data_IF_763362695734
#
_entry.id   IF_763362695734
#
_cell.length_a   1.000
_cell.length_b   1.000
_cell.length_c   1.000
_cell.angle_alpha   90.00
_cell.angle_beta   90.00
_cell.angle_gamma   90.00
#
_symmetry.space_group_name_H-M   'P 1'
#
loop_
_entity.id
_entity.type
_entity.pdbx_description
1 polymer ?
#
# COMPACT_ATOMS: atom_id res chain seq x y z
N UNK A 1 27.85 -27.06 -32.45
CA UNK A 1 29.08 -27.85 -32.56
C UNK A 1 29.17 -28.69 -30.69
N UNK A 2 29.30 -30.00 -30.63
CA UNK A 2 29.13 -30.72 -29.85
C UNK A 2 30.74 -30.86 -29.02
N UNK A 3 30.89 -30.18 -28.08
CA UNK A 3 32.24 -30.32 -27.72
C UNK A 3 32.69 -32.11 -27.19
N UNK A 4 33.70 -32.71 -26.97
CA UNK A 4 34.16 -33.98 -26.21
C UNK A 4 34.22 -33.65 -25.01
N UNK A 5 33.65 -34.87 -23.96
CA UNK A 5 33.45 -35.16 -22.99
C UNK A 5 35.20 -34.46 -22.45
N UNK A 6 36.11 -34.95 -23.27
CA UNK A 6 37.58 -34.72 -22.70
C UNK A 6 37.72 -33.01 -22.12
N UNK A 7 37.39 -32.45 -23.74
CA UNK A 7 37.35 -30.99 -23.77
C UNK A 7 36.72 -29.92 -22.75
N UNK A 8 35.65 -30.81 -22.33
CA UNK A 8 34.39 -30.05 -21.46
C UNK A 8 35.16 -30.28 -19.86
N UNK A 9 35.94 -31.33 -19.20
CA UNK A 9 36.38 -31.44 -18.42
C UNK A 9 37.77 -30.58 -18.64
N UNK A 10 38.57 -30.47 -19.28
CA UNK A 10 39.49 -29.26 -19.67
C UNK A 10 38.96 -27.82 -19.29
N UNK A 11 38.34 -27.43 -20.03
CA UNK A 11 37.73 -26.54 -19.81
C UNK A 11 37.09 -26.05 -18.38
N UNK A 12 36.15 -26.79 -17.56
CA UNK A 12 36.31 -26.80 -16.52
C UNK A 12 37.02 -26.34 -15.18
N UNK A 13 37.93 -27.82 -15.19
CA UNK A 13 39.20 -27.45 -14.46
C UNK A 13 40.11 -26.13 -14.84
N UNK A 14 40.41 -25.34 -15.99
CA UNK A 14 40.67 -24.30 -16.60
C UNK A 14 40.26 -23.15 -16.00
N UNK A 15 38.26 -22.97 -15.81
CA UNK A 15 37.71 -21.98 -14.87
C UNK A 15 38.11 -22.39 -13.80
N UNK A 16 37.74 -23.29 -12.93
CA UNK A 16 38.01 -23.25 -11.64
C UNK A 16 39.51 -22.72 -11.39
N UNK A 17 40.29 -22.54 -11.85
CA UNK A 17 42.02 -22.32 -11.67
C UNK A 17 41.74 -20.55 -11.85
N UNK A 18 41.28 -20.24 -12.86
CA UNK A 18 40.97 -19.10 -13.09
C UNK A 18 40.12 -18.16 -12.14
N UNK A 19 39.30 -18.68 -11.60
CA UNK A 19 38.11 -18.01 -10.64
C UNK A 19 38.60 -18.07 -9.30
N UNK A 20 40.15 -18.38 -9.01
CA UNK A 20 40.69 -18.47 -7.66
C UNK A 20 40.15 -19.37 -6.97
N UNK A 21 40.87 -20.47 -7.02
CA UNK A 21 40.22 -21.64 -5.82
C UNK A 21 40.56 -21.11 -4.17
N UNK A 22 39.66 -21.48 -3.67
CA UNK A 22 40.04 -21.65 -1.94
C UNK A 22 41.03 -22.41 -1.83
N UNK A 23 42.48 -21.55 -1.09
CA UNK A 23 42.98 -23.08 -0.07
C UNK A 23 41.81 -23.75 1.21
N UNK A 24 41.52 -24.70 1.08
CA UNK A 24 40.95 -25.17 2.05
C UNK A 24 42.16 -25.89 3.00
N UNK A 25 43.04 -25.30 3.06
CA UNK A 25 43.67 -25.71 4.40
C UNK A 25 44.44 -24.63 5.34
N UNK A 26 44.08 -23.15 5.20
CA UNK A 26 44.49 -22.43 6.60
C UNK A 26 43.21 -21.21 6.02
N UNK A 27 42.81 -21.38 7.85
CA UNK A 27 41.65 -20.20 8.13
C UNK A 27 42.42 -18.57 7.55
N UNK A 28 42.58 -18.49 6.56
CA UNK A 28 42.81 -16.41 6.42
C UNK A 28 41.31 -16.01 7.21
N UNK A 29 41.30 -15.38 8.13
CA UNK A 29 40.45 -14.37 8.22
C UNK A 29 40.52 -13.43 7.31
N UNK A 30 39.74 -13.17 6.43
CA UNK A 30 39.77 -11.25 5.94
C UNK A 30 39.90 -10.32 6.61
N UNK A 31 40.39 -9.65 6.99
CA UNK A 31 41.04 -8.58 7.64
C UNK A 31 39.95 -7.43 6.57
N UNK A 32 38.96 -7.92 6.94
CA UNK A 32 38.32 -6.80 6.22
C UNK A 32 38.25 -5.10 6.96
N UNK A 33 39.55 -4.81 7.03
CA UNK A 33 39.41 -3.11 7.80
C UNK A 33 38.80 -1.83 6.62
N UNK A 34 37.84 -2.10 6.48
CA UNK A 34 36.64 -0.86 5.93
C UNK A 34 37.30 0.28 7.09
N UNK A 35 37.79 1.39 6.65
CA UNK A 35 37.81 2.16 7.01
C UNK A 35 36.09 3.01 6.97
N UNK A 36 35.33 2.91 7.29
CA UNK A 36 33.94 3.62 6.98
C UNK A 36 34.18 4.82 7.79
N UNK A 37 34.68 6.24 7.55
CA UNK A 37 34.44 7.36 8.18
C UNK A 37 32.75 7.57 8.34
N UNK A 38 32.25 7.38 9.59
CA UNK A 38 31.01 7.58 10.26
C UNK A 38 30.47 9.55 9.17
N UNK A 39 30.29 9.37 8.05
CA UNK A 39 29.63 10.55 7.98
C UNK A 39 28.23 10.50 8.54
N UNK A 40 28.55 11.57 9.55
CA UNK A 40 27.16 12.28 10.12
C UNK A 40 26.54 13.27 8.85
N UNK A 41 25.66 12.20 7.93
CA UNK A 41 24.51 12.47 7.20
C UNK A 41 23.82 13.75 7.84
N UNK A 42 24.05 15.20 7.57
CA UNK A 42 23.60 16.08 7.70
C UNK A 42 21.97 15.68 8.13
N UNK A 43 21.20 15.78 8.85
CA UNK A 43 19.91 15.35 8.98
C UNK A 43 18.75 16.40 8.18
N UNK A 44 19.87 17.16 8.10
CA UNK A 44 19.03 18.11 7.05
C UNK A 44 18.86 18.22 5.23
N UNK A 45 20.09 17.73 5.33
CA UNK A 45 20.08 17.24 4.10
C UNK A 45 19.07 15.70 3.68
N UNK A 46 19.06 14.68 4.97
CA UNK A 46 18.16 13.83 4.31
C UNK A 46 16.62 13.71 4.65
N UNK A 47 16.39 14.66 5.34
CA UNK A 47 15.30 15.59 5.24
C UNK A 47 14.79 15.76 3.83
N UNK A 48 15.29 16.87 3.37
CA UNK A 48 15.44 17.55 2.15
C UNK A 48 15.22 16.15 1.16
N UNK A 49 15.83 15.69 1.06
CA UNK A 49 15.89 14.67 -0.16
C UNK A 49 14.63 13.52 0.36
N UNK A 50 14.13 13.24 1.47
CA UNK A 50 12.59 12.76 1.98
C UNK A 50 11.35 13.65 1.70
N UNK A 51 11.76 15.29 1.63
CA UNK A 51 10.92 15.52 1.11
C UNK A 51 10.43 16.13 -0.72
N UNK A 52 11.84 16.23 -0.90
CA UNK A 52 12.13 15.76 -2.70
C UNK A 52 11.46 14.46 -3.05
N UNK A 53 11.32 13.79 -1.93
CA UNK A 53 11.33 12.12 -2.84
C UNK A 53 9.61 12.11 -2.72
N UNK A 54 9.01 12.69 -1.41
CA UNK A 54 7.49 12.72 -1.49
C UNK A 54 7.03 13.71 -2.60
N UNK A 55 7.58 14.56 -2.63
CA UNK A 55 7.22 14.81 -3.86
C UNK A 55 7.22 14.67 -5.02
N UNK A 56 8.45 14.24 -5.47
CA UNK A 56 8.03 13.30 -6.61
C UNK A 56 7.39 12.14 -6.47
N UNK A 57 7.03 11.42 -5.41
CA UNK A 57 5.87 10.40 -5.12
C UNK A 57 4.21 11.13 -5.06
N UNK A 58 3.80 12.18 -5.20
CA UNK A 58 3.23 13.00 -5.04
C UNK A 58 2.68 13.32 -6.91
N UNK A 59 4.16 13.80 -7.69
CA UNK A 59 4.28 14.11 -8.55
C UNK A 59 3.74 12.84 -9.84
N UNK A 60 4.46 11.30 -9.75
CA UNK A 60 4.12 10.25 -10.06
C UNK A 60 2.65 10.17 -9.68
N UNK A 61 2.20 10.18 -8.57
CA UNK A 61 1.18 10.23 -8.26
C UNK A 61 -0.29 10.71 -8.91
N UNK A 62 0.09 12.05 -9.37
CA UNK A 62 -0.36 12.79 -10.32
C UNK A 62 -0.56 12.27 -10.91
N UNK A 63 0.48 12.02 -11.59
CA UNK A 63 0.66 11.66 -13.24
C UNK A 63 0.10 10.12 -13.37
N UNK A 64 -0.35 8.95 -12.39
CA UNK A 64 -0.76 7.70 -12.06
C UNK A 64 -2.15 8.02 -12.50
N UNK A 65 -2.52 9.21 -11.61
CA UNK A 65 -4.24 9.70 -11.59
C UNK A 65 -4.75 10.12 -13.07
N UNK A 66 -3.55 10.52 -13.82
CA UNK A 66 -3.71 10.85 -15.20
C UNK A 66 -3.47 9.91 -16.26
N UNK A 67 -3.24 8.59 -16.02
CA UNK A 67 -3.49 7.76 -16.71
C UNK A 67 -4.58 6.93 -16.11
N UNK A 68 -5.64 7.00 -16.89
CA UNK A 68 -6.81 6.30 -16.19
C UNK A 68 -6.64 4.35 -16.02
N UNK A 69 -6.04 3.99 -15.07
CA UNK A 69 -5.72 2.57 -15.11
C UNK A 69 -6.55 1.81 -14.60
N UNK A 70 -7.39 1.29 -16.41
CA UNK A 70 -8.68 0.83 -16.15
C UNK A 70 -8.65 1.49 -18.20
N UNK A 71 -8.40 0.64 -18.96
CA UNK A 71 -8.96 0.70 -20.27
C UNK A 71 -10.39 1.60 -20.53
N UNK A 72 -9.95 2.76 -20.80
CA UNK A 72 -11.63 3.31 -20.64
C UNK A 72 -11.45 3.11 -22.32
N UNK A 73 -12.31 2.66 -22.44
CA UNK A 73 -12.97 2.11 -24.05
C UNK A 73 -13.71 3.60 -24.48
N UNK A 74 -12.81 4.24 -25.22
CA UNK A 74 -13.24 5.30 -26.00
C UNK A 74 -14.54 5.53 -26.38
N UNK A 75 -15.51 6.57 -26.21
CA UNK A 75 -16.46 6.73 -26.74
C UNK A 75 -16.36 6.87 -28.46
N UNK A 76 -15.55 7.17 -28.94
CA UNK A 76 -15.09 7.10 -30.61
C UNK A 76 -15.08 5.51 -31.02
N UNK A 77 -14.24 4.92 -30.20
CA UNK A 77 -14.03 3.55 -30.41
C UNK A 77 -15.51 2.47 -30.34
N UNK A 78 -16.20 2.98 -29.32
CA UNK A 78 -17.77 2.38 -29.32
C UNK A 78 -18.40 2.33 -30.25
N UNK A 79 -18.51 4.28 -30.64
CA UNK A 79 -19.26 4.57 -32.28
C UNK A 79 -18.90 4.11 -33.12
N UNK A 80 -17.26 3.62 -33.48
CA UNK A 80 -16.78 2.68 -34.28
C UNK A 80 -17.18 1.75 -34.16
N UNK A 81 -16.83 0.34 -33.48
CA UNK A 81 -17.70 -0.70 -33.25
C UNK A 81 -18.94 -1.06 -33.71
N UNK A 82 -19.71 0.20 -32.75
CA UNK A 82 -21.35 0.18 -33.81
C UNK A 82 -21.30 0.28 -35.19
N UNK A 83 -20.37 1.45 -36.02
CA UNK A 83 -20.89 1.25 -37.37
C UNK A 83 -20.41 0.24 -37.84
N UNK A 84 -19.64 -0.74 -37.15
CA UNK A 84 -18.62 -1.99 -37.77
C UNK A 84 -19.78 -2.99 -38.11
N UNK A 85 -20.28 -2.94 -36.57
CA UNK A 85 -21.66 -4.15 -36.60
C UNK A 85 -22.56 -3.71 -37.48
N UNK A 86 -22.78 -2.45 -37.52
CA UNK A 86 -24.00 -2.35 -38.53
C UNK A 86 -23.93 -2.48 -39.96
N UNK A 87 -22.86 -1.99 -39.94
CA UNK A 87 -22.06 -2.58 -41.97
C UNK A 87 -22.01 -4.42 -41.97
N UNK A 88 -21.89 -5.17 -41.00
CA UNK A 88 -21.42 -6.27 -41.44
C UNK A 88 -22.72 -6.69 -41.20
N UNK A 89 -23.51 -6.35 -40.36
CA UNK A 89 -24.88 -6.88 -40.04
C UNK A 89 -25.94 -6.21 -41.92
N UNK A 90 -25.61 -5.48 -42.03
CA UNK A 90 -26.05 -5.33 -43.37
C UNK A 90 -25.61 -6.39 -44.24
N UNK A 91 -24.61 -6.63 -44.54
CA UNK A 91 -24.00 -7.28 -45.38
C UNK A 91 -24.24 -8.42 -45.32
N UNK A 92 -25.11 -9.15 -43.53
CA UNK A 92 -24.90 -9.96 -43.89
C UNK A 92 -26.32 -10.49 -44.02
N UNK A 93 -27.62 -9.54 -44.20
CA UNK A 93 -28.53 -9.29 -44.14
C UNK A 93 -28.83 -9.67 -46.19
N UNK A 94 -27.92 -8.84 -46.73
CA UNK A 94 -27.72 -9.19 -48.16
C UNK A 94 -27.66 -10.51 -48.61
N UNK A 95 -26.12 -11.23 -47.89
CA UNK A 95 -25.71 -12.36 -48.09
C UNK A 95 -26.64 -13.13 -47.85
N UNK A 96 -27.58 -13.07 -46.76
CA UNK A 96 -28.56 -14.30 -46.31
C UNK A 96 -29.69 -14.28 -47.69
N UNK A 97 -29.80 -13.39 -48.21
CA UNK A 97 -31.30 -12.85 -49.17
C UNK A 97 -32.53 -12.51 -48.15
N UNK A 98 -32.08 -11.95 -46.99
CA UNK A 98 -33.11 -11.46 -46.34
C UNK A 98 -33.11 -10.09 -46.08
N UNK A 99 -32.65 -9.33 -47.15
CA UNK A 99 -32.88 -8.10 -47.75
C UNK A 99 -33.88 -7.22 -47.96
N UNK A 100 -34.55 -7.93 -48.79
CA UNK A 100 -36.10 -7.97 -49.06
C UNK A 100 -37.22 -7.69 -48.54
N UNK A 101 -36.86 -9.24 -47.87
CA UNK A 101 -37.98 -9.77 -46.59
C UNK A 101 -37.82 -8.34 -45.83
N UNK A 102 -36.74 -8.00 -45.17
CA UNK A 102 -36.81 -6.73 -44.07
C UNK A 102 -37.23 -5.55 -44.63
N UNK A 103 -36.75 -5.35 -46.02
CA UNK A 103 -37.17 -3.98 -47.02
C UNK A 103 -39.20 -4.04 -46.84
N UNK A 104 -39.53 -5.24 -46.81
CA UNK A 104 -41.21 -5.47 -46.87
C UNK A 104 -41.97 -4.86 -45.68
N UNK A 105 -41.32 -5.77 -44.74
CA UNK A 105 -42.06 -5.51 -43.09
C UNK A 105 -41.61 -3.88 -42.89
N UNK A 106 -40.56 -3.32 -42.99
CA UNK A 106 -40.17 -2.01 -43.27
C UNK A 106 -40.97 -0.69 -43.39
N UNK A 107 -41.40 -1.24 -45.09
CA UNK A 107 -42.68 -0.63 -45.58
C UNK A 107 -43.93 -0.51 -45.10
N UNK A 108 -44.22 -2.12 -44.94
CA UNK A 108 -45.63 -2.06 -43.99
C UNK A 108 -45.59 -1.31 -42.24
N UNK A 109 -44.45 -1.29 -41.70
CA UNK A 109 -44.67 -0.77 -40.51
C UNK A 109 -44.66 0.77 -40.90
N UNK A 110 -44.11 1.54 -42.13
CA UNK A 110 -44.33 3.06 -42.00
C UNK A 110 -45.61 2.84 -42.59
N UNK A 111 -46.21 1.99 -43.36
CA UNK A 111 -47.65 2.55 -43.32
C UNK A 111 -48.52 2.18 -42.25
N UNK A 112 -48.41 1.25 -41.45
CA UNK A 112 -49.10 0.82 -39.75
C UNK A 112 -48.96 2.39 -39.31
N UNK A 113 -47.69 2.76 -39.19
CA UNK A 113 -47.59 4.13 -37.94
C UNK A 113 -47.98 5.40 -38.26
N UNK A 114 -48.73 5.83 -39.87
CA UNK A 114 -49.48 6.78 -40.11
C UNK A 114 -50.48 6.94 -39.59
N UNK A 115 -51.30 5.79 -38.90
CA UNK A 115 -53.02 5.32 -39.01
C UNK A 115 -53.28 4.83 -38.03
N UNK A 116 -52.48 4.00 -36.94
CA UNK A 116 -52.82 4.16 -35.14
C UNK A 116 -51.47 4.55 -34.48
N UNK A 117 -51.67 5.17 -33.10
CA UNK A 117 -50.94 4.14 -31.80
C UNK A 117 -50.96 2.89 -31.76
N UNK A 118 -51.60 2.18 -32.30
CA UNK A 118 -52.00 1.03 -32.05
C UNK A 118 -51.05 -0.28 -32.53
N UNK A 119 -50.08 -1.01 -31.63
CA UNK A 119 -50.26 -2.15 -31.45
C UNK A 119 -49.96 -2.96 -32.34
N UNK A 120 -48.65 -3.32 -33.04
CA UNK A 120 -48.05 -3.77 -34.50
C UNK A 120 -49.28 -5.35 -34.44
N UNK A 121 -49.54 -5.03 -36.23
CA UNK A 121 -50.29 -6.38 -36.28
C UNK A 121 -49.83 -7.59 -35.80
N UNK A 122 -50.66 -7.99 -35.00
CA UNK A 122 -50.26 -9.84 -35.23
C UNK A 122 -49.33 -10.62 -36.03
N UNK A 123 -50.17 -10.27 -36.91
CA UNK A 123 -49.33 -11.24 -38.43
C UNK A 123 -48.22 -10.26 -38.94
N UNK A 124 -47.98 -8.78 -39.01
CA UNK A 124 -46.36 -8.52 -38.83
C UNK A 124 -45.32 -8.54 -37.54
N UNK A 125 -45.99 -8.96 -36.55
CA UNK A 125 -45.37 -9.58 -35.35
C UNK A 125 -44.72 -11.03 -35.67
N UNK A 126 -45.84 -12.27 -36.73
CA UNK A 126 -45.11 -13.08 -36.97
C UNK A 126 -44.07 -13.13 -38.06
N UNK A 127 -44.17 -12.27 -38.78
CA UNK A 127 -43.18 -11.89 -39.98
C UNK A 127 -41.68 -11.11 -39.38
N UNK A 128 -42.10 -10.66 -38.56
CA UNK A 128 -40.79 -10.39 -37.41
C UNK A 128 -40.27 -11.17 -36.72
N UNK A 129 -40.72 -11.76 -35.98
CA UNK A 129 -40.53 -13.49 -35.17
C UNK A 129 -39.59 -14.32 -36.68
N UNK A 130 -40.26 -14.42 -37.34
CA UNK A 130 -39.40 -15.39 -38.44
C UNK A 130 -38.77 -14.91 -39.76
N UNK A 131 -38.12 -13.59 -39.12
CA UNK A 131 -37.38 -13.21 -40.39
C UNK A 131 -36.15 -13.18 -38.85
N UNK A 132 -36.27 -12.79 -37.69
CA UNK A 132 -35.48 -12.99 -36.43
C UNK A 132 -34.39 -14.69 -36.19
N UNK A 133 -35.65 -15.65 -36.36
CA UNK A 133 -35.68 -16.95 -36.96
C UNK A 133 -34.66 -17.25 -37.92
N UNK A 134 -35.15 -16.66 -38.63
CA UNK A 134 -34.17 -17.56 -39.84
C UNK A 134 -32.59 -16.76 -39.98
N UNK A 135 -32.47 -15.11 -39.24
CA UNK A 135 -31.19 -14.81 -39.55
C UNK A 135 -30.20 -15.45 -38.08
N UNK A 136 -31.18 -15.76 -37.11
CA UNK A 136 -30.70 -16.48 -35.95
C UNK A 136 -30.29 -18.17 -36.24
N UNK A 137 -30.77 -18.69 -37.15
CA UNK A 137 -30.73 -19.68 -37.37
C UNK A 137 -29.48 -19.83 -38.84
N UNK A 138 -29.19 -18.75 -39.86
CA UNK A 138 -28.15 -18.58 -40.53
C UNK A 138 -26.71 -18.65 -39.86
N UNK A 139 -27.23 -17.72 -38.55
CA UNK A 139 -26.06 -17.12 -38.00
C UNK A 139 -25.43 -18.62 -37.03
N UNK A 140 -26.11 -19.23 -36.29
CA UNK A 140 -25.77 -20.09 -36.06
C UNK A 140 -24.69 -21.32 -36.68
N UNK A 141 -25.16 -21.28 -37.98
CA UNK A 141 -24.52 -22.02 -38.92
C UNK A 141 -22.29 -22.59 -38.39
N UNK A 142 -21.58 -23.16 -38.14
CA UNK A 142 -20.44 -23.18 -37.94
C UNK A 142 -19.81 -22.22 -39.50
N UNK A 143 -18.05 -21.79 -38.81
CA UNK A 143 -17.74 -20.81 -39.94
C UNK A 143 -18.48 -19.86 -40.46
N UNK A 144 -19.72 -19.90 -40.72
CA UNK A 144 -20.46 -18.75 -40.90
C UNK A 144 -20.51 -17.40 -40.10
N UNK A 145 -20.03 -16.24 -40.96
CA UNK A 145 -20.49 -14.60 -40.02
C UNK A 145 -19.33 -14.76 -38.84
N UNK A 146 -18.17 -15.17 -39.09
CA UNK A 146 -17.43 -15.11 -37.53
C UNK A 146 -16.95 -13.83 -37.14
N UNK A 147 -16.53 -13.04 -38.32
CA UNK A 147 -16.60 -11.58 -38.29
C UNK A 147 -17.21 -10.93 -37.24
N UNK A 148 -18.51 -10.75 -38.03
CA UNK A 148 -20.06 -10.53 -37.03
C UNK A 148 -20.26 -10.85 -35.71
N UNK A 149 -20.22 -12.40 -35.82
CA UNK A 149 -19.92 -12.81 -34.06
C UNK A 149 -19.23 -12.34 -33.30
N UNK A 150 -18.11 -12.39 -33.77
CA UNK A 150 -16.64 -11.52 -32.47
C UNK A 150 -17.23 -10.17 -32.47
N UNK A 151 -17.76 -9.72 -33.35
CA UNK A 151 -18.11 -8.32 -32.89
C UNK A 151 -18.91 -7.85 -32.34
N UNK A 152 -20.17 -8.47 -32.36
CA UNK A 152 -21.57 -8.75 -31.23
C UNK A 152 -20.74 -9.00 -30.08
N UNK A 153 -20.14 -10.03 -30.13
CA UNK A 153 -19.50 -10.88 -28.74
C UNK A 153 -18.55 -9.53 -27.85
N UNK A 154 -17.84 -8.59 -28.98
CA UNK A 154 -16.74 -7.67 -28.40
C UNK A 154 -17.77 -6.49 -27.71
N UNK A 155 -18.84 -6.25 -28.60
CA UNK A 155 -19.74 -4.77 -28.49
C UNK A 155 -20.46 -5.41 -26.63
N UNK A 156 -21.01 -6.65 -27.00
CA UNK A 156 -22.01 -6.94 -25.67
C UNK A 156 -20.90 -7.01 -24.25
N UNK A 157 -19.24 -6.97 -24.64
CA UNK A 157 -18.31 -7.35 -23.15
C UNK A 157 -17.92 -6.05 -22.96
N UNK A 158 -18.12 -5.06 -24.12
CA UNK A 158 -17.56 -3.51 -23.80
C UNK A 158 -18.64 -2.97 -23.29
N UNK A 159 -20.14 -3.03 -23.61
CA UNK A 159 -21.12 -2.49 -22.93
C UNK A 159 -21.43 -2.89 -21.45
N UNK A 160 -21.16 -4.18 -21.00
CA UNK A 160 -20.56 -4.84 -19.52
C UNK A 160 -19.74 -4.03 -18.75
N UNK A 161 -18.50 -3.41 -19.73
CA UNK A 161 -17.41 -2.95 -18.59
C UNK A 161 -17.94 -1.37 -18.50
N UNK A 162 -18.49 -0.60 -19.42
CA UNK A 162 -18.65 0.88 -19.69
C UNK A 162 -19.75 0.13 -18.25
N UNK A 163 -20.94 0.08 -18.19
CA UNK A 163 -21.71 -0.67 -16.63
C UNK A 163 -21.09 -0.58 -15.52
N UNK A 164 -20.08 -1.05 -15.85
CA UNK A 164 -19.32 -1.83 -14.33
C UNK A 164 -18.81 0.21 -13.73
N UNK A 165 -18.08 0.46 -14.94
CA UNK A 165 -16.89 1.81 -14.97
C UNK A 165 -18.05 2.93 -14.05
N UNK A 166 -19.91 2.71 -15.18
CA UNK A 166 -20.52 3.93 -14.23
C UNK A 166 -21.07 3.88 -13.20
N UNK A 167 -21.38 2.57 -12.81
CA UNK A 167 -21.52 2.07 -11.22
C UNK A 167 -20.50 2.03 -9.97
N UNK A 168 -18.83 2.05 -10.79
CA UNK A 168 -18.52 2.66 -10.07
C UNK A 168 -17.78 3.90 -9.51
N UNK A 169 -18.21 4.52 -10.73
CA UNK A 169 -18.32 6.22 -10.40
C UNK A 169 -18.96 6.98 -9.43
N UNK A 170 -20.28 6.59 -9.87
CA UNK A 170 -21.87 6.42 -8.61
C UNK A 170 -21.23 6.58 -7.64
N UNK A 171 -20.59 5.07 -6.99
CA UNK A 171 -20.13 4.48 -5.77
C UNK A 171 -19.26 5.06 -5.16
N UNK A 172 -18.30 5.85 -5.76
CA UNK A 172 -17.31 6.20 -5.39
C UNK A 172 -17.78 8.20 -5.55
N UNK A 173 -18.56 8.71 -6.38
CA UNK A 173 -19.05 9.57 -5.40
C UNK A 173 -20.62 9.71 -4.52
N UNK A 174 -21.45 8.58 -4.32
CA UNK A 174 -21.73 8.48 -2.76
C UNK A 174 -20.65 8.23 -1.87
N UNK A 175 -20.03 7.94 -2.14
CA UNK A 175 -18.54 7.13 -1.06
C UNK A 175 -17.96 9.06 -0.82
N UNK A 176 -17.62 9.29 -1.56
CA UNK A 176 -17.06 10.77 -1.48
C UNK A 176 -17.97 11.75 -0.74
N UNK A 177 -18.73 11.96 -0.97
CA UNK A 177 -20.29 12.72 -0.39
C UNK A 177 -20.38 12.37 0.86
N UNK A 178 -20.52 11.20 1.50
CA UNK A 178 -20.87 10.46 2.69
C UNK A 178 -19.72 10.37 2.88
N UNK A 179 -18.30 10.27 3.17
CA UNK A 179 -17.41 10.05 3.87
C UNK A 179 -16.91 11.85 3.74
N UNK A 180 -17.45 12.71 3.08
CA UNK A 180 -16.58 14.48 3.06
C UNK A 180 -17.60 14.86 4.36
N UNK A 181 -19.13 14.33 4.25
CA UNK A 181 -19.66 15.18 5.34
C UNK A 181 -19.68 14.69 6.44
N UNK A 182 -19.54 13.52 6.91
CA UNK A 182 -19.38 12.85 8.19
C UNK A 182 -17.60 12.79 8.93
N UNK A 183 -16.96 12.75 8.33
CA UNK A 183 -15.66 12.77 8.53
C UNK A 183 -14.71 14.35 8.81
N UNK A 184 -15.26 15.49 7.52
CA UNK A 184 -14.82 16.88 7.74
C UNK A 184 -15.19 16.79 9.74
N UNK A 185 -16.40 17.04 10.02
CA UNK A 185 -16.94 17.71 11.55
C UNK A 185 -15.52 16.62 12.29
N UNK A 186 -15.39 15.29 12.14
CA UNK A 186 -14.72 14.64 13.30
C UNK A 186 -13.21 15.38 13.27
N UNK A 187 -12.77 15.41 11.82
CA UNK A 187 -11.23 15.85 11.86
C UNK A 187 -11.04 17.00 11.89
N UNK A 188 -12.00 18.00 11.82
CA UNK A 188 -11.71 19.28 12.58
C UNK A 188 -11.41 19.25 13.87
N UNK A 189 -12.14 18.46 14.45
CA UNK A 189 -12.64 18.31 16.27
C UNK A 189 -10.97 17.49 16.47
N UNK A 190 -10.29 16.80 16.05
CA UNK A 190 -9.19 16.45 16.11
C UNK A 190 -7.80 17.04 15.52
N UNK A 191 -8.18 17.73 14.73
CA UNK A 191 -7.37 19.10 14.15
C UNK A 191 -6.89 19.32 15.28
N UNK A 192 -7.97 20.05 15.93
CA UNK A 192 -8.30 21.44 17.02
C UNK A 192 -7.24 21.32 17.97
N UNK A 193 -7.89 19.43 18.77
CA UNK A 193 -6.93 18.88 19.06
C UNK A 193 -5.29 18.77 19.17
N UNK A 194 -5.27 18.78 18.38
CA UNK A 194 -3.76 18.56 18.11
C UNK A 194 -2.86 19.94 17.84
N UNK A 195 -3.93 21.16 17.64
CA UNK A 195 -3.09 22.41 17.51
C UNK A 195 -3.05 22.71 19.23
N UNK A 196 -4.02 22.63 19.94
CA UNK A 196 -3.74 22.76 21.40
C UNK A 196 -2.65 22.26 21.98
N UNK A 197 -2.30 20.67 21.53
CA UNK A 197 -1.41 20.11 21.93
C UNK A 197 0.07 20.50 21.52
N UNK A 198 0.29 20.41 20.45
CA UNK A 198 1.04 21.28 20.10
C UNK A 198 1.65 22.96 20.55
N UNK A 199 0.69 23.33 20.94
CA UNK A 199 0.98 24.92 21.66
C UNK A 199 1.19 24.66 22.93
N UNK A 200 1.70 22.83 23.93
CA UNK A 200 1.75 22.49 25.09
C UNK A 200 0.57 22.95 25.99
N UNK A 201 -0.73 23.46 25.18
CA UNK A 201 -1.88 23.33 26.35
C UNK A 201 -1.92 22.04 26.44
N UNK A 202 -2.50 21.79 27.68
CA UNK A 202 -3.16 20.93 28.79
C UNK A 202 -4.63 20.59 27.44
N UNK A 203 -5.08 19.47 27.05
CA UNK A 203 -6.44 18.97 27.14
C UNK A 203 -7.24 18.81 27.94
N UNK A 204 -8.53 19.51 28.11
CA UNK A 204 -9.59 19.52 29.04
C UNK A 204 -10.55 18.35 29.16
N UNK A 205 -10.82 17.88 30.19
CA UNK A 205 -11.46 16.12 30.08
C UNK A 205 -12.71 16.34 29.07
N UNK A 206 -12.70 17.77 28.68
CA UNK A 206 -14.35 17.60 28.05
C UNK A 206 -13.50 17.52 26.51
N UNK A 207 -12.66 17.59 26.34
CA UNK A 207 -12.17 17.58 24.59
C UNK A 207 -11.46 16.25 24.84
N UNK A 208 -10.70 15.73 25.57
CA UNK A 208 -10.39 13.86 25.24
C UNK A 208 -11.15 13.20 25.29
N UNK A 209 -12.98 13.45 25.77
CA UNK A 209 -13.80 13.17 25.95
C UNK A 209 -14.58 13.00 24.28
N UNK A 210 -14.15 14.11 23.35
CA UNK A 210 -14.71 14.35 22.16
C UNK A 210 -13.97 13.81 21.16
N UNK A 211 -12.73 13.81 21.74
CA UNK A 211 -11.66 13.06 20.52
C UNK A 211 -11.80 11.61 20.90
N UNK A 212 -11.48 10.95 21.57
CA UNK A 212 -12.01 9.97 22.10
C UNK A 212 -13.37 9.38 21.17
N UNK A 213 -14.74 9.81 21.09
CA UNK A 213 -15.80 9.39 20.91
C UNK A 213 -15.51 10.22 19.43
N UNK A 214 -15.09 10.77 18.89
CA UNK A 214 -14.99 11.38 17.42
C UNK A 214 -13.78 10.33 16.55
N UNK A 215 -12.94 9.90 17.50
CA UNK A 215 -11.68 8.41 16.81
C UNK A 215 -12.50 6.86 17.00
N UNK A 216 -13.61 6.38 17.38
CA UNK A 216 -14.53 4.99 17.54
C UNK A 216 -15.61 5.52 16.55
N UNK A 217 -15.88 7.03 16.41
CA UNK A 217 -17.12 6.82 15.33
C UNK A 217 -16.84 7.11 14.22
N UNK A 218 -15.51 7.44 13.96
CA UNK A 218 -14.34 7.35 12.73
C UNK A 218 -13.80 5.61 12.69
N UNK A 219 -13.92 4.99 13.67
CA UNK A 219 -13.45 3.52 13.13
C UNK A 219 -14.43 2.60 12.49
N UNK A 220 -15.77 3.06 13.60
CA UNK A 220 -17.19 2.22 13.08
C UNK A 220 -17.34 2.54 11.60
N UNK A 221 -17.52 4.02 11.17
CA UNK A 221 -17.27 4.11 10.02
C UNK A 221 -16.84 3.18 8.69
N UNK A 222 -15.49 3.48 9.33
CA UNK A 222 -14.44 2.68 8.18
C UNK A 222 -14.40 1.07 8.07
N UNK A 223 -14.55 0.98 9.14
CA UNK A 223 -15.61 -0.62 9.33
C UNK A 223 -16.72 -0.68 8.20
N UNK A 224 -17.81 -0.34 8.65
CA UNK A 224 -19.12 -0.36 7.96
C UNK A 224 -18.77 0.37 6.45
N UNK A 225 -17.96 0.85 5.89
CA UNK A 225 -17.51 1.19 4.76
C UNK A 225 -16.59 -0.36 4.09
N UNK A 226 -16.40 -1.16 5.06
CA UNK A 226 -15.36 -2.48 4.50
C UNK A 226 -13.93 -1.86 4.35
N UNK A 227 -13.69 -0.66 4.99
CA UNK A 227 -12.18 -0.20 4.78
C UNK A 227 -11.44 -0.41 6.05
N UNK A 228 -10.42 -1.07 6.02
CA UNK A 228 -9.24 -1.56 6.32
C UNK A 228 -8.74 -0.65 6.77
N UNK A 229 -8.66 -0.15 8.27
CA UNK A 229 -7.97 0.86 8.60
C UNK A 229 -6.23 0.53 8.67
N UNK A 230 -5.57 0.59 7.61
CA UNK A 230 -4.30 0.16 7.68
C UNK A 230 -3.64 1.40 8.07
N UNK A 231 -2.88 0.85 9.31
CA UNK A 231 -2.11 1.70 10.39
C UNK A 231 -2.10 2.58 11.93
N UNK A 232 -3.92 2.19 12.04
CA UNK A 232 -4.13 2.17 13.49
C UNK A 232 -3.36 1.24 14.48
N UNK A 233 -2.18 0.38 14.05
CA UNK A 233 -2.03 -0.19 14.96
C UNK A 233 -1.24 0.92 15.77
N UNK A 234 -1.72 1.50 17.11
CA UNK A 234 -0.68 2.04 18.55
C UNK A 234 0.14 0.90 17.88
N UNK A 235 1.42 1.96 18.27
CA UNK A 235 2.77 1.55 17.84
C UNK A 235 3.12 0.87 19.93
N UNK A 236 2.15 -0.38 19.82
CA UNK A 236 2.74 -1.64 20.46
C UNK A 236 3.87 -2.18 19.57
N UNK A 237 5.15 -2.44 20.34
CA UNK A 237 5.78 -2.68 19.45
C UNK A 237 5.47 -4.09 19.05
N UNK A 238 5.45 -4.39 17.41
CA UNK A 238 5.02 -5.49 16.67
C UNK A 238 5.38 -6.59 17.67
N UNK A 239 4.78 -7.28 17.80
CA UNK A 239 5.24 -8.41 18.23
C UNK A 239 5.76 -9.46 17.10
N UNK A 240 6.95 -9.83 17.71
CA UNK A 240 8.08 -10.10 16.55
C UNK A 240 7.24 -11.23 15.79
N UNK A 241 8.03 -11.81 14.41
CA UNK A 241 7.87 -13.05 13.70
C UNK A 241 8.26 -14.08 15.11
N UNK A 242 7.36 -15.25 14.95
CA UNK A 242 7.83 -16.02 16.45
C UNK A 242 9.15 -16.79 15.88
N UNK A 243 9.86 -16.87 14.77
CA UNK A 243 10.95 -16.92 14.52
C UNK A 243 12.38 -16.10 15.01
N UNK A 244 11.96 -14.99 15.19
CA UNK A 244 12.59 -13.38 15.56
C UNK A 244 12.75 -13.56 17.68
N UNK A 245 11.86 -13.96 18.20
CA UNK A 245 11.70 -14.18 19.53
C UNK A 245 12.87 -15.07 20.20
N UNK A 246 12.87 -16.35 19.45
CA UNK A 246 13.86 -17.47 19.40
C UNK A 246 15.18 -17.03 19.15
N UNK A 247 15.48 -16.40 17.93
CA UNK A 247 17.11 -15.68 17.89
C UNK A 247 17.24 -14.57 19.10
N UNK A 248 15.86 -13.75 19.17
CA UNK A 248 17.14 -12.80 20.57
C UNK A 248 17.36 -13.60 22.00
N UNK A 249 16.21 -14.46 22.14
CA UNK A 249 16.45 -15.19 23.35
C UNK A 249 18.17 -15.85 23.17
N UNK A 250 18.55 -16.35 21.79
CA UNK A 250 19.37 -16.95 21.66
C UNK A 250 21.00 -15.77 21.88
N UNK A 251 20.13 -14.91 21.44
CA UNK A 251 21.52 -13.89 21.30
C UNK A 251 21.44 -13.16 22.85
N UNK A 252 20.41 -13.76 23.62
CA UNK A 252 21.26 -12.41 25.24
C UNK A 252 21.37 -13.90 25.95
N UNK A 253 21.72 -15.14 25.54
CA UNK A 253 21.94 -16.05 26.41
C UNK A 253 23.05 -15.99 25.85
N UNK A 254 24.08 -15.85 24.62
CA UNK A 254 25.14 -16.06 24.10
C UNK A 254 26.03 -14.30 24.66
N UNK A 255 25.46 -13.04 24.55
CA UNK A 255 25.69 -12.35 25.32
C UNK A 255 26.15 -12.15 26.82
N UNK A 256 25.41 -13.02 27.42
CA UNK A 256 24.98 -13.02 28.98
C UNK A 256 26.45 -14.10 29.44
N UNK A 257 26.89 -15.07 28.73
CA UNK A 257 27.64 -16.04 28.72
C UNK A 257 29.02 -15.33 28.31
N UNK A 258 29.18 -14.22 27.39
CA UNK A 258 30.14 -14.10 26.72
C UNK A 258 30.86 -13.15 27.98
N UNK A 259 29.32 -11.89 28.88
CA UNK A 259 29.66 -10.72 29.91
C UNK A 259 30.33 -11.86 31.10
N UNK A 260 30.04 -13.04 31.71
CA UNK A 260 29.93 -13.78 32.18
C UNK A 260 31.38 -13.82 32.46
N UNK A 261 31.85 -14.49 31.32
CA UNK A 261 33.00 -15.09 30.54
C UNK A 261 33.70 -14.15 30.78
N UNK A 262 33.96 -13.14 30.64
CA UNK A 262 34.79 -11.41 30.28
C UNK A 262 34.86 -11.25 32.10
N UNK A 263 33.81 -10.91 32.93
CA UNK A 263 34.13 -10.90 34.25
C UNK A 263 34.83 -11.91 34.99
N UNK A 264 34.38 -13.29 34.84
CA UNK A 264 35.50 -14.27 35.51
C UNK A 264 36.97 -14.09 34.91
N UNK A 265 36.99 -14.27 33.81
CA UNK A 265 38.91 -13.60 32.99
C UNK A 265 38.94 -12.42 33.37
N UNK A 266 38.46 -11.28 33.94
CA UNK A 266 38.83 -10.28 34.07
C UNK A 266 39.37 -10.30 35.41
N UNK A 267 39.07 -10.93 36.15
CA UNK A 267 39.11 -11.50 37.65
C UNK A 267 38.48 -9.95 38.23
N UNK A 268 37.17 -10.06 37.75
CA UNK A 268 36.28 -8.57 38.26
C UNK A 268 35.86 -8.97 39.65
N UNK A 269 35.21 -10.40 39.85
CA UNK A 269 34.28 -11.10 40.25
C UNK A 269 34.61 -11.18 41.64
N UNK A 270 36.26 -11.80 41.78
CA UNK A 270 37.28 -11.07 43.02
C UNK A 270 36.88 -9.68 43.54
N UNK A 271 37.26 -8.55 42.81
CA UNK A 271 37.57 -7.69 42.90
C UNK A 271 36.00 -7.23 43.46
N UNK A 272 35.19 -7.27 42.85
CA UNK A 272 34.19 -6.80 43.44
C UNK A 272 33.78 -7.56 45.12
N UNK A 273 33.85 -8.44 45.13
CA UNK A 273 34.06 -9.52 46.25
C UNK A 273 34.66 -9.13 47.54
N UNK A 274 35.62 -8.06 47.41
CA UNK A 274 36.76 -7.84 47.71
C UNK A 274 36.21 -6.51 48.90
N UNK A 275 35.75 -5.71 47.34
CA UNK A 275 35.05 -4.14 47.84
C UNK A 275 34.14 -5.07 48.23
N UNK A 276 32.91 -5.63 48.13
CA UNK A 276 31.59 -5.54 49.20
C UNK A 276 32.53 -6.17 50.95
N UNK A 277 33.55 -6.53 51.26
CA UNK A 277 33.86 -7.14 52.43
C UNK A 277 34.52 -5.76 52.80
N UNK A 278 35.39 -4.76 52.15
CA UNK A 278 36.07 -3.92 52.47
C UNK A 278 34.94 -2.71 52.91
N UNK A 279 33.79 -2.71 52.33
CA UNK A 279 32.51 -2.12 52.79
C UNK A 279 31.80 -2.34 53.99
N UNK A 280 31.67 -3.44 54.20
CA UNK A 280 31.19 -4.30 55.55
C UNK A 280 32.13 -3.77 56.57
N UNK A 281 33.36 -3.92 56.52
CA UNK A 281 34.17 -3.56 57.42
C UNK A 281 34.56 -2.04 58.16
N UNK A 282 34.24 -1.20 56.76
CA UNK A 282 34.05 0.10 57.11
C UNK A 282 32.60 0.72 57.92
N UNK A 283 31.57 -0.18 57.66
CA UNK A 283 30.32 0.32 57.85
C UNK A 283 29.97 -0.12 59.57
N UNK A 284 30.88 -0.94 59.90
CA UNK A 284 31.09 -0.98 61.45
C UNK A 284 32.43 -0.10 62.56
N UNK A 285 32.94 0.27 61.52
CA UNK A 285 34.07 1.73 62.19
C UNK A 285 33.20 2.85 62.53
N UNK A 286 32.41 3.01 61.58
CA UNK A 286 31.89 4.36 61.62
C UNK A 286 30.69 4.72 62.37
N UNK A 287 30.13 3.68 63.10
CA UNK A 287 29.74 3.52 64.52
C UNK A 287 30.16 3.97 65.98
N UNK A 288 31.26 4.06 65.69
CA UNK A 288 32.29 4.05 66.88
C UNK A 288 33.12 5.92 67.01
N UNK A 289 32.80 6.43 65.98
CA UNK A 289 33.25 8.32 66.67
C UNK A 289 32.18 8.87 66.67
N UNK A 290 31.60 9.04 67.70
CA UNK A 290 30.71 10.51 67.84
C UNK A 290 31.52 11.51 67.90
N UNK A 291 31.25 12.79 67.28
CA UNK A 291 31.61 13.89 67.86
C UNK A 291 30.83 14.92 66.68
N UNK A 292 30.08 15.02 67.80
CA UNK A 292 29.58 16.62 67.77
C UNK A 292 29.62 18.10 67.12
N UNK A 293 28.29 18.27 67.05
CA UNK A 293 28.27 19.64 67.56
C UNK A 293 28.95 20.75 67.31
N UNK A 294 28.29 21.72 66.38
CA UNK A 294 29.13 23.06 66.31
C UNK A 294 29.22 24.33 64.97
N UNK A 295 27.97 24.90 64.76
CA UNK A 295 27.46 25.94 64.79
C UNK A 295 28.30 26.46 63.45
N UNK A 296 28.28 27.15 62.27
CA UNK A 296 27.97 28.43 61.89
C UNK A 296 27.58 29.13 60.96
N UNK A 297 26.42 29.60 60.73
CA UNK A 297 26.07 30.73 59.41
C UNK A 297 27.40 31.03 58.35
N UNK A 298 27.01 31.45 57.84
CA UNK A 298 27.80 31.86 55.84
C UNK A 298 26.58 31.37 54.94
N UNK A 299 25.61 32.19 54.88
CA UNK A 299 25.73 33.77 53.87
C UNK A 299 26.14 33.27 52.47
N UNK A 300 25.84 33.59 51.33
CA UNK A 300 26.59 34.17 50.19
C UNK A 300 25.39 34.28 48.90
N UNK A 301 24.69 35.33 48.39
CA UNK A 301 24.84 35.89 47.19
C UNK A 301 23.21 35.28 46.74
N UNK A 302 22.66 35.53 46.57
CA UNK A 302 21.53 35.77 45.21
C UNK A 302 22.63 36.86 44.48
N UNK A 303 22.54 36.62 42.79
CA UNK A 303 22.91 37.27 41.93
C UNK A 303 21.23 37.83 40.83
N UNK A 304 21.31 38.77 41.33
CA UNK A 304 20.08 39.78 40.21
C UNK A 304 20.68 39.77 38.92
N UNK A 305 20.43 39.26 37.83
CA UNK A 305 20.53 39.99 36.29
C UNK A 305 19.58 40.72 35.87
N UNK A 306 20.03 41.83 36.41
CA UNK A 306 19.54 43.28 35.54
C UNK A 306 19.92 43.65 34.22
N UNK A 307 19.52 43.51 33.28
CA UNK A 307 19.92 44.21 32.12
C UNK A 307 19.14 44.94 30.99
N UNK A 308 20.04 46.39 30.85
CA UNK A 308 18.65 47.53 30.68
C UNK A 308 19.89 47.98 29.92
N UNK A 309 19.42 48.34 28.65
CA UNK A 309 19.98 49.23 27.76
C UNK A 309 21.29 48.77 26.55
N UNK A 310 20.97 49.35 25.40
CA UNK A 310 20.29 50.40 24.61
C UNK A 310 19.65 49.51 23.40
#
# INVERSE_FOLDING_TARGET
MKMSTESLLSHRHLKFWQLGGFVEADTVEPEKKRNMKSKGADIAQVTAEIELEIDNLKKKARDTKSQPSGTTISEAAMEKLRQEVDKEMTGAFISMGLQEKLEAIKMELCKSSETSDSILSPSLKERVDKLAQEFNQALSRPASYLSLKQKLKTRTEASRIIEKQTKAETLKKEINEKLQGQVKGKMEILRKARDKVAKGEQLDESMKEEVERAKEELKEMLTHANLEVVGLSKRKLASAPPNLEKKMAQVEELIGGEIERAVDTGGFREKINKLKVELRSTADKEKGEGIREGDKRGNICCYGFRGAEN
#
